data_IF_010526944995
#
_entry.id   IF_010526944995
#
_cell.length_a   1.000
_cell.length_b   1.000
_cell.length_c   1.000
_cell.angle_alpha   90.00
_cell.angle_beta   90.00
_cell.angle_gamma   90.00
#
_symmetry.space_group_name_H-M   'P 1'
#
loop_
_entity.id
_entity.type
_entity.pdbx_description
1 polymer ?
#
# COMPACT_ATOMS: atom_id res chain seq x y z
N UNK A 1 30.01 23.98 21.35
CA UNK A 1 29.78 23.88 20.32
C UNK A 1 29.15 22.79 20.46
N UNK A 2 27.76 22.34 21.30
CA UNK A 2 26.73 21.25 21.05
C UNK A 2 25.76 21.40 19.95
N UNK A 3 26.06 20.27 18.69
CA UNK A 3 24.90 20.47 18.00
C UNK A 3 23.71 20.33 18.32
N UNK A 4 22.58 21.12 18.17
CA UNK A 4 21.27 20.85 18.52
C UNK A 4 20.77 19.61 17.34
N UNK A 5 20.74 18.41 17.90
CA UNK A 5 19.86 17.44 17.15
C UNK A 5 18.48 17.95 17.38
N UNK A 6 17.89 18.45 16.53
CA UNK A 6 16.39 18.89 16.13
C UNK A 6 15.99 17.51 16.56
N UNK A 7 15.14 17.35 17.78
CA UNK A 7 14.10 16.36 18.10
C UNK A 7 13.22 16.23 16.85
N UNK A 8 13.22 15.10 15.90
CA UNK A 8 12.05 15.51 14.86
C UNK A 8 10.29 16.13 15.87
N UNK A 9 10.00 16.81 15.07
CA UNK A 9 8.80 17.18 16.09
C UNK A 9 7.82 15.85 15.74
N UNK A 10 7.61 15.29 16.79
CA UNK A 10 6.69 14.18 16.43
C UNK A 10 5.30 14.18 16.25
N UNK A 11 5.06 15.50 16.20
CA UNK A 11 3.64 16.10 16.23
C UNK A 11 3.78 15.77 14.49
N UNK A 12 4.91 15.39 13.48
CA UNK A 12 4.21 15.30 12.43
C UNK A 12 4.65 14.41 11.74
N UNK A 13 5.25 13.13 12.60
CA UNK A 13 5.68 11.77 12.38
C UNK A 13 4.74 10.91 11.47
N UNK A 14 4.68 10.16 10.45
CA UNK A 14 3.88 9.11 10.16
C UNK A 14 3.04 8.25 10.77
N UNK A 15 2.10 7.74 10.96
CA UNK A 15 1.89 6.58 12.01
C UNK A 15 2.04 5.27 11.26
N UNK A 16 2.22 5.24 9.94
CA UNK A 16 3.04 4.49 9.46
C UNK A 16 3.50 4.80 8.23
N UNK A 17 4.74 4.27 7.53
CA UNK A 17 4.74 4.25 6.13
C UNK A 17 5.33 2.90 5.16
N UNK A 18 5.10 3.21 4.04
CA UNK A 18 5.04 1.96 3.20
C UNK A 18 6.47 1.69 2.22
N UNK A 19 7.06 0.56 2.74
CA UNK A 19 8.41 0.77 2.78
C UNK A 19 8.59 -0.17 1.36
N UNK A 20 7.63 -1.28 1.13
CA UNK A 20 7.60 -2.14 -0.06
C UNK A 20 6.36 -2.72 -0.57
N UNK A 21 6.32 -3.54 -1.98
CA UNK A 21 5.88 -4.34 -1.93
C UNK A 21 6.30 -5.68 -2.79
N UNK A 22 5.65 -6.47 -1.93
CA UNK A 22 6.11 -8.05 -2.54
C UNK A 22 4.48 -9.21 -3.28
N UNK A 23 5.44 -9.69 -3.52
CA UNK A 23 4.52 -11.13 -3.97
C UNK A 23 4.23 -11.90 -3.18
N UNK A 24 3.42 -13.46 -2.63
CA UNK A 24 3.87 -14.14 -1.94
C UNK A 24 4.05 -15.39 -2.62
N UNK A 25 5.13 -16.42 -2.53
CA UNK A 25 5.67 -17.40 -3.11
C UNK A 25 5.44 -18.62 -1.80
N UNK A 26 5.76 -20.12 -2.29
CA UNK A 26 6.03 -21.34 -1.61
C UNK A 26 7.03 -20.62 -0.55
N UNK A 27 8.28 -20.00 -1.05
CA UNK A 27 9.41 -19.76 -0.41
C UNK A 27 8.92 -18.16 0.81
N UNK A 28 7.88 -17.80 0.67
CA UNK A 28 8.02 -16.43 1.44
C UNK A 28 7.46 -15.49 0.47
N UNK A 29 8.65 -14.09 1.19
CA UNK A 29 7.38 -12.78 0.36
C UNK A 29 8.80 -12.51 -0.43
N UNK A 30 9.05 -12.28 -1.91
CA UNK A 30 9.70 -11.92 -2.72
C UNK A 30 9.30 -10.49 -3.40
N UNK A 31 10.31 -9.61 -2.91
CA UNK A 31 10.04 -8.03 -3.65
C UNK A 31 9.49 -7.91 -5.24
N UNK A 32 8.88 -7.07 -5.06
CA UNK A 32 7.62 -6.77 -6.26
C UNK A 32 8.34 -5.24 -7.11
N UNK A 33 8.51 -5.60 -8.26
CA UNK A 33 9.82 -4.32 -8.78
C UNK A 33 9.07 -4.73 -10.03
N UNK A 34 9.56 -3.40 -11.21
CA UNK A 34 9.74 -3.47 -12.42
C UNK A 34 10.77 -4.96 -13.32
N UNK A 35 11.24 -5.36 -12.12
CA UNK A 35 12.61 -6.18 -12.60
C UNK A 35 12.30 -7.44 -12.32
N UNK A 36 10.94 -7.60 -11.14
CA UNK A 36 10.32 -8.94 -11.20
C UNK A 36 9.15 -8.84 -11.38
N UNK A 37 8.86 -9.18 -12.64
CA UNK A 37 7.45 -9.04 -12.66
C UNK A 37 6.57 -10.26 -12.43
N UNK A 38 5.54 -10.01 -12.60
CA UNK A 38 4.07 -10.47 -12.69
C UNK A 38 3.75 -11.06 -13.98
N UNK A 39 3.26 -12.98 -13.67
CA UNK A 39 2.35 -13.37 -15.27
C UNK A 39 0.96 -12.80 -14.52
N UNK A 40 0.03 -12.83 -16.10
CA UNK A 40 -1.25 -12.70 -15.81
C UNK A 40 -1.92 -13.50 -14.83
N UNK A 41 -1.11 -14.93 -14.97
CA UNK A 41 -1.86 -15.64 -13.85
C UNK A 41 -1.47 -15.54 -12.65
N UNK A 42 -0.55 -14.93 -12.14
CA UNK A 42 0.01 -14.41 -10.87
C UNK A 42 -0.90 -13.64 -10.12
N UNK A 43 -1.40 -12.68 -11.06
CA UNK A 43 -2.05 -11.44 -10.94
C UNK A 43 -3.38 -12.08 -10.61
N UNK A 44 -3.96 -13.27 -10.85
CA UNK A 44 -5.50 -13.54 -10.83
C UNK A 44 -5.54 -14.54 -9.47
N UNK A 45 -4.64 -15.07 -9.02
CA UNK A 45 -4.36 -16.49 -8.16
C UNK A 45 -3.72 -15.80 -6.87
N UNK A 46 -2.48 -14.64 -6.49
CA UNK A 46 -1.88 -14.26 -5.72
C UNK A 46 -2.15 -12.84 -4.93
N UNK A 47 -2.65 -12.55 -3.79
CA UNK A 47 -2.51 -11.40 -3.39
C UNK A 47 -1.26 -10.40 -3.66
N UNK A 48 -1.11 -9.32 -3.67
CA UNK A 48 0.19 -8.57 -3.40
C UNK A 48 0.67 -7.77 -1.88
N UNK A 49 1.05 -8.20 -1.55
CA UNK A 49 1.90 -7.58 0.21
C UNK A 49 2.47 -6.44 -0.10
N UNK A 50 1.89 -5.45 1.12
CA UNK A 50 2.96 -4.16 1.40
C UNK A 50 3.24 -4.48 2.54
N UNK A 51 4.56 -3.92 2.91
CA UNK A 51 4.95 -3.44 4.37
C UNK A 51 4.90 -2.22 4.98
N UNK A 52 4.38 -2.28 6.13
CA UNK A 52 4.14 -1.32 6.82
C UNK A 52 5.19 -1.14 7.61
N UNK A 53 6.25 -0.23 7.66
CA UNK A 53 6.97 0.34 8.91
C UNK A 53 6.23 0.85 9.88
N UNK A 54 5.96 1.11 11.22
CA UNK A 54 5.10 1.19 12.25
C UNK A 54 5.92 2.21 12.91
N UNK A 55 5.66 3.39 13.56
CA UNK A 55 5.60 4.49 14.41
C UNK A 55 5.34 3.56 15.55
N UNK A 56 6.84 3.68 16.21
CA UNK A 56 6.79 2.82 17.73
C UNK A 56 6.23 3.81 18.43
N UNK A 57 6.00 5.37 18.57
CA UNK A 57 5.48 6.51 19.46
C UNK A 57 3.96 6.09 19.13
N UNK A 58 3.32 5.79 18.74
CA UNK A 58 2.11 5.81 17.69
C UNK A 58 1.16 4.56 17.84
N UNK A 59 1.82 3.62 18.49
CA UNK A 59 1.63 2.17 18.82
C UNK A 59 0.23 1.67 19.20
N UNK A 60 -0.77 2.59 19.42
CA UNK A 60 -1.99 2.37 20.00
C UNK A 60 -2.77 2.96 18.75
N UNK A 61 -2.21 3.10 17.98
CA UNK A 61 -3.49 4.08 16.63
C UNK A 61 -3.75 2.99 15.98
N UNK A 62 -4.88 3.23 15.60
CA UNK A 62 -5.47 2.60 14.38
C UNK A 62 -5.65 3.06 12.84
N UNK A 63 -5.25 2.72 11.69
CA UNK A 63 -4.90 3.26 10.55
C UNK A 63 -5.70 3.01 9.14
N UNK A 64 -5.61 4.14 8.76
CA UNK A 64 -6.62 3.85 7.32
C UNK A 64 -5.43 4.26 6.02
N UNK A 65 -6.23 3.15 4.94
CA UNK A 65 -5.22 3.14 4.02
C UNK A 65 -5.81 3.05 3.21
N UNK A 66 -5.54 4.18 1.68
CA UNK A 66 -6.02 3.96 0.64
C UNK A 66 -5.22 3.77 -0.23
N UNK A 67 -5.29 2.70 -1.88
CA UNK A 67 -4.02 2.31 -2.76
C UNK A 67 -4.77 3.35 -4.04
N UNK A 68 -3.91 3.84 -4.66
CA UNK A 68 -4.00 4.14 -5.78
C UNK A 68 -3.47 3.44 -6.61
N UNK A 69 -4.38 2.84 -7.21
CA UNK A 69 -3.52 1.66 -8.73
C UNK A 69 -4.22 2.81 -9.74
N UNK A 70 -2.21 2.65 -10.70
CA UNK A 70 -2.31 3.86 -11.89
C UNK A 70 -3.14 5.06 -11.32
N UNK A 71 -3.76 5.49 -12.61
CA UNK A 71 -4.24 7.02 -12.25
C UNK A 71 -6.14 6.52 -12.31
N UNK A 72 -6.60 5.47 -11.36
CA UNK A 72 -7.71 5.16 -11.23
C UNK A 72 -7.93 5.84 -9.86
N UNK A 73 -9.27 5.88 -9.34
CA UNK A 73 -9.95 6.58 -8.00
C UNK A 73 -9.01 5.53 -7.17
N UNK A 74 -8.78 6.34 -5.74
CA UNK A 74 -7.68 5.68 -4.70
C UNK A 74 -9.41 4.61 -4.36
N UNK A 75 -8.64 3.64 -4.31
CA UNK A 75 -9.41 2.19 -3.79
C UNK A 75 -9.44 2.36 -1.45
N UNK A 76 -10.40 2.40 -1.02
CA UNK A 76 -10.79 2.06 0.54
C UNK A 76 -9.82 1.13 0.55
N UNK A 77 -9.21 0.58 1.12
CA UNK A 77 -9.12 -0.61 1.78
C UNK A 77 -9.17 -0.45 2.84
N UNK A 78 -9.39 -1.97 3.88
CA UNK A 78 -9.95 -2.10 5.02
C UNK A 78 -9.12 -1.32 6.22
N UNK A 79 -9.79 -0.88 7.19
CA UNK A 79 -8.91 -0.21 8.11
C UNK A 79 -8.37 -1.05 9.35
N UNK A 80 -7.53 -0.85 9.22
CA UNK A 80 -6.04 -1.82 10.27
C UNK A 80 -6.74 -0.89 11.51
N UNK A 81 -7.54 -2.07 12.73
CA UNK A 81 -7.29 -1.99 13.76
C UNK A 81 -6.65 -2.44 14.92
N UNK A 82 -5.67 -1.81 16.08
CA UNK A 82 -4.26 -2.39 16.43
C UNK A 82 -5.20 -3.00 17.77
N UNK A 83 -4.62 -4.11 17.75
CA UNK A 83 -4.82 -4.85 18.60
C UNK A 83 -6.16 -5.83 17.83
N UNK A 84 -6.31 -5.92 17.10
CA UNK A 84 -7.29 -7.14 16.44
C UNK A 84 -6.61 -7.63 14.88
N UNK A 85 -6.79 -6.16 14.21
CA UNK A 85 -5.91 -6.73 12.90
C UNK A 85 -4.75 -6.35 12.38
N UNK A 86 -4.30 -5.69 13.64
CA UNK A 86 -2.82 -4.92 13.53
C UNK A 86 -2.51 -5.28 15.48
N UNK A 87 -1.46 -6.02 15.38
CA UNK A 87 -0.93 -6.62 16.30
C UNK A 87 0.05 -5.88 17.62
N UNK A 88 -0.40 -5.57 18.92
CA UNK A 88 0.64 -4.68 19.47
C UNK A 88 2.17 -5.26 19.91
N UNK A 89 2.86 -4.01 20.28
CA UNK A 89 4.52 -4.31 20.15
C UNK A 89 5.27 -4.68 18.71
N UNK A 90 4.45 -4.65 17.75
CA UNK A 90 4.89 -5.26 16.50
C UNK A 90 5.52 -4.10 15.53
N UNK A 91 6.85 -4.15 14.76
CA UNK A 91 7.56 -3.32 14.34
C UNK A 91 7.32 -2.75 12.85
N UNK A 92 7.14 -4.06 12.28
CA UNK A 92 6.67 -3.81 10.80
C UNK A 92 5.44 -4.69 10.81
N UNK A 93 4.32 -4.60 9.67
CA UNK A 93 3.68 -5.55 9.41
C UNK A 93 2.91 -5.89 8.04
N UNK A 94 3.22 -6.37 7.41
CA UNK A 94 2.77 -6.78 5.95
C UNK A 94 1.04 -7.12 6.09
N UNK A 95 0.72 -6.57 4.97
CA UNK A 95 -0.76 -6.23 4.38
C UNK A 95 -1.34 -7.05 2.93
N UNK A 96 -1.77 -8.02 2.77
CA UNK A 96 -2.43 -7.75 1.26
C UNK A 96 -3.58 -6.78 0.84
N UNK A 97 -3.10 -6.77 -1.03
CA UNK A 97 -4.28 -6.15 -1.06
C UNK A 97 -4.45 -6.63 -2.78
N UNK A 98 -5.29 -6.85 -3.65
CA UNK A 98 -5.89 -7.65 -4.71
C UNK A 98 -5.80 -6.36 -5.70
N UNK A 99 -5.09 -6.77 -7.29
CA UNK A 99 -5.02 -5.75 -8.04
C UNK A 99 -6.52 -5.77 -8.76
N UNK A 100 -7.26 -4.25 -9.10
CA UNK A 100 -8.74 -4.31 -9.38
C UNK A 100 -8.87 -5.52 -11.01
N UNK A 101 -10.25 -5.69 -10.85
CA UNK A 101 -10.71 -6.86 -11.72
C UNK A 101 -10.25 -6.06 -13.27
N UNK A 102 -10.91 -6.84 -14.53
CA UNK A 102 -11.41 -6.25 -15.82
C UNK A 102 -12.58 -5.81 -15.73
N UNK A 103 -12.94 -5.17 -14.83
CA UNK A 103 -14.23 -4.39 -15.34
C UNK A 103 -13.83 -2.74 -16.23
N UNK A 104 -14.61 -2.46 -17.14
CA UNK A 104 -14.43 -1.29 -17.54
C UNK A 104 -14.46 -0.23 -16.09
N UNK A 105 -13.00 0.13 -15.82
CA UNK A 105 -12.98 0.90 -15.13
C UNK A 105 -11.87 2.33 -15.85
N UNK A 106 -12.72 3.40 -15.55
CA UNK A 106 -11.83 4.64 -15.93
C UNK A 106 -11.18 5.50 -15.22
N UNK A 107 -10.06 5.65 -15.61
CA UNK A 107 -8.91 6.97 -14.90
C UNK A 107 -9.58 8.01 -15.15
N UNK A 108 -9.27 9.07 -13.89
CA UNK A 108 -9.96 10.30 -13.73
C UNK A 108 -9.75 11.21 -14.93
N UNK A 109 -9.50 10.90 -16.33
CA UNK A 109 -9.75 11.67 -17.34
C UNK A 109 -10.57 11.20 -18.35
N UNK A 110 -11.09 9.80 -17.63
CA UNK A 110 -12.23 8.79 -18.38
C UNK A 110 -12.02 8.33 -19.02
N UNK A 111 -10.35 7.66 -19.32
CA UNK A 111 -9.80 6.71 -20.28
C UNK A 111 -10.20 5.49 -19.76
N UNK A 112 -10.47 3.99 -20.73
CA UNK A 112 -10.59 2.84 -20.43
C UNK A 112 -8.88 2.77 -19.16
N UNK A 113 -8.62 2.10 -18.52
CA UNK A 113 -7.78 1.00 -18.04
C UNK A 113 -8.16 -0.22 -17.54
N UNK A 114 -7.23 -0.98 -18.01
CA UNK A 114 -7.13 -2.56 -17.73
C UNK A 114 -6.29 -2.78 -16.40
N UNK A 115 -6.46 -2.72 -15.32
CA UNK A 115 -5.60 -2.90 -14.30
C UNK A 115 -4.63 -4.39 -14.58
N UNK A 116 -5.51 -5.11 -14.94
CA UNK A 116 -4.71 -6.53 -14.55
C UNK A 116 -4.17 -7.10 -16.09
N UNK A 117 -4.16 -6.14 -17.21
CA UNK A 117 -3.72 -6.46 -18.41
C UNK A 117 -1.78 -6.42 -18.75
N UNK A 118 -1.23 -6.96 -19.32
CA UNK A 118 0.60 -6.74 -19.94
C UNK A 118 0.79 -5.57 -20.13
N UNK A 119 1.68 -4.71 -18.81
CA UNK A 119 1.93 -3.45 -18.86
C UNK A 119 3.12 -3.21 -18.03
N UNK A 120 3.27 -1.81 -17.66
CA UNK A 120 3.85 -1.64 -16.30
C UNK A 120 3.11 -0.80 -15.45
N UNK A 121 2.42 -0.96 -14.41
CA UNK A 121 1.50 -0.07 -13.44
C UNK A 121 2.57 0.62 -12.44
N UNK A 122 1.85 1.39 -11.61
CA UNK A 122 1.88 2.00 -10.91
C UNK A 122 0.73 1.77 -9.66
N UNK A 123 1.31 2.10 -8.32
CA UNK A 123 1.18 1.79 -7.32
C UNK A 123 1.76 3.40 -6.24
N UNK A 124 0.40 3.75 -5.57
CA UNK A 124 0.40 4.12 -4.64
C UNK A 124 -0.72 4.67 -3.06
N UNK A 125 0.26 3.96 -1.72
CA UNK A 125 -0.34 3.53 -0.43
C UNK A 125 -0.62 4.52 0.07
N UNK A 126 -1.56 5.48 0.67
CA UNK A 126 -1.50 6.47 1.45
C UNK A 126 -1.92 6.08 3.01
N UNK A 127 -0.96 6.23 3.90
CA UNK A 127 -1.83 5.62 5.27
C UNK A 127 -1.81 6.81 6.31
N UNK A 128 -2.90 6.79 7.28
CA UNK A 128 -3.00 7.84 8.32
C UNK A 128 -3.34 7.36 9.25
N UNK A 129 -3.74 7.91 10.28
CA UNK A 129 -4.27 7.57 11.49
C UNK A 129 -6.02 7.67 11.30
N UNK A 130 -7.03 7.31 11.61
CA UNK A 130 -8.45 6.55 12.18
C UNK A 130 -8.29 7.59 13.52
N UNK A 131 -9.37 8.79 12.76
CA UNK A 131 -9.94 9.24 13.62
C UNK A 131 -11.33 8.69 13.70
N UNK A 132 -11.64 8.73 15.13
CA UNK A 132 -13.20 8.02 15.84
C UNK A 132 -14.32 8.90 15.22
N UNK A 133 -14.34 10.34 14.67
CA UNK A 133 -15.48 10.75 13.69
C UNK A 133 -15.32 10.26 12.36
N UNK A 134 -13.96 9.43 11.65
CA UNK A 134 -14.08 9.38 10.51
C UNK A 134 -14.79 8.18 9.57
N UNK A 135 -16.07 7.70 10.73
CA UNK A 135 -16.82 6.68 10.44
C UNK A 135 -17.70 7.24 8.99
N UNK A 136 -17.01 6.97 7.97
CA UNK A 136 -17.71 6.26 6.46
C UNK A 136 -17.58 7.67 5.49
N UNK A 137 -16.76 8.77 5.35
CA UNK A 137 -16.99 9.59 4.08
C UNK A 137 -16.00 10.33 3.94
N UNK A 138 -15.23 10.94 4.91
CA UNK A 138 -13.71 11.83 4.81
C UNK A 138 -12.23 10.84 5.14
N UNK A 139 -11.48 10.82 4.49
CA UNK A 139 -10.12 9.94 4.82
C UNK A 139 -9.20 11.22 4.72
N UNK A 140 -8.68 11.62 5.43
CA UNK A 140 -7.48 12.46 5.85
C UNK A 140 -6.19 11.64 6.17
N UNK A 141 -5.59 12.01 4.77
CA UNK A 141 -4.07 11.65 4.70
C UNK A 141 -2.96 12.77 4.85
N UNK A 142 -3.35 13.59 5.51
CA UNK A 142 -2.52 15.10 5.78
C UNK A 142 -1.21 14.90 6.94
N UNK A 143 -0.53 15.55 6.91
CA UNK A 143 0.87 15.12 7.51
C UNK A 143 0.23 15.64 9.36
N UNK A 144 -0.97 16.90 9.22
CA UNK A 144 -1.34 16.69 10.65
C UNK A 144 -2.21 15.57 11.04
N UNK A 145 -2.26 14.68 10.36
CA UNK A 145 -3.04 13.51 10.65
C UNK A 145 -2.21 12.33 10.84
N UNK A 146 -0.97 12.68 10.66
CA UNK A 146 0.12 11.52 10.70
C UNK A 146 0.08 10.76 9.07
N UNK A 147 -0.41 11.55 8.04
CA UNK A 147 -0.58 11.14 7.20
C UNK A 147 0.66 10.76 6.10
N UNK A 148 0.65 9.74 5.05
CA UNK A 148 1.82 9.49 4.58
C UNK A 148 1.22 8.78 3.28
N UNK A 149 2.31 9.22 1.92
CA UNK A 149 2.15 8.95 0.62
C UNK A 149 3.01 8.08 0.46
N UNK A 150 3.26 7.34 -0.05
CA UNK A 150 4.62 5.92 -0.01
C UNK A 150 4.86 7.08 -1.82
N UNK A 151 6.29 6.68 -1.61
CA UNK A 151 6.63 6.68 -3.47
C UNK A 151 5.91 5.89 -4.43
N UNK A 152 6.31 6.48 -5.60
CA UNK A 152 5.20 5.22 -6.97
C UNK A 152 6.12 3.82 -6.44
N UNK A 153 5.47 2.65 -6.53
CA UNK A 153 6.17 1.55 -7.22
C UNK A 153 5.09 1.64 -8.52
N UNK A 154 6.60 0.89 -9.20
CA UNK A 154 6.04 0.67 -10.36
C UNK A 154 6.39 -1.38 -10.24
N UNK A 155 5.37 -2.10 -10.74
CA UNK A 155 5.36 -3.13 -11.07
C UNK A 155 4.72 -3.29 -12.74
N UNK A 156 5.48 -4.58 -12.98
CA UNK A 156 4.88 -5.42 -14.66
C UNK A 156 4.36 -6.39 -14.67
N UNK A 157 3.38 -6.27 -15.21
CA UNK A 157 2.69 -7.65 -16.13
C UNK A 157 3.53 -8.11 -17.27
N UNK A 158 3.55 -9.29 -16.97
CA UNK A 158 3.92 -9.61 -18.37
C UNK A 158 3.27 -10.63 -19.31
N UNK A 159 2.44 -11.27 -20.24
CA UNK A 159 1.48 -12.06 -20.91
C UNK A 159 2.06 -13.14 -20.37
N UNK A 160 1.69 -13.98 -19.88
CA UNK A 160 1.76 -15.41 -18.99
C UNK A 160 1.93 -16.06 -20.39
N UNK A 161 3.10 -16.82 -20.89
CA UNK A 161 3.49 -18.00 -21.09
C UNK A 161 3.62 -18.91 -20.02
N UNK A 162 3.26 -19.63 -20.50
CA UNK A 162 3.45 -21.36 -19.25
C UNK A 162 4.81 -21.88 -19.08
N UNK A 163 4.96 -21.73 -17.85
CA UNK A 163 6.42 -22.20 -17.54
C UNK A 163 6.65 -23.97 -17.58
N UNK A 164 6.64 -24.03 -18.90
CA UNK A 164 6.70 -25.82 -19.48
C UNK A 164 8.01 -25.56 -19.74
N UNK A 165 8.89 -25.53 -18.88
CA UNK A 165 10.51 -26.37 -19.34
C UNK A 165 10.68 -27.05 -17.69
#
# INVERSE_FOLDING_TARGET
MESDNAIPDTRMQPVATVVGLYRGTLSGLEPLTRDTPLTVDEVRRNPIFYELDLNPDLEDVDLIIDLCYDNLTPMWLQDLERGTDLPRGIRFWPHWFEIPDFREMRDFDGRRVYPRSPGTHTVRICTARRKIGQRGRIRDFSPANHGYTSPVFEITIVPGGGKDV
#
